data_IF_878107465370
#
_entry.id   IF_878107465370
#
_cell.length_a   1.000
_cell.length_b   1.000
_cell.length_c   1.000
_cell.angle_alpha   90.00
_cell.angle_beta   90.00
_cell.angle_gamma   90.00
#
_symmetry.space_group_name_H-M   'P 1'
#
loop_
_entity.id
_entity.type
_entity.pdbx_description
1 polymer ?
#
# COMPACT_ATOMS: atom_id res chain seq x y z
N UNK A 1 -25.67 -7.50 -26.27
CA UNK A 1 -24.38 -6.44 -25.56
C UNK A 1 -24.72 -6.05 -24.23
N UNK A 2 -23.87 -6.54 -23.19
CA UNK A 2 -23.61 -6.02 -22.27
C UNK A 2 -23.27 -4.85 -22.20
N UNK A 3 -23.82 -3.76 -21.27
CA UNK A 3 -23.20 -2.44 -21.59
C UNK A 3 -21.59 -2.94 -20.60
N UNK A 4 -20.30 -2.44 -21.32
CA UNK A 4 -19.37 -2.11 -20.48
C UNK A 4 -19.75 -1.39 -19.33
N UNK A 5 -19.93 -1.78 -17.62
CA UNK A 5 -19.99 -0.89 -17.00
C UNK A 5 -18.27 -0.13 -16.71
N UNK A 6 -18.96 1.25 -17.05
CA UNK A 6 -17.84 2.09 -16.44
C UNK A 6 -17.22 1.80 -15.07
N UNK A 7 -15.50 1.82 -15.40
CA UNK A 7 -14.62 1.71 -13.88
C UNK A 7 -13.99 2.92 -13.78
N UNK A 8 -14.66 3.47 -12.41
CA UNK A 8 -13.75 4.67 -11.68
C UNK A 8 -12.50 4.21 -11.23
N UNK A 9 -11.22 4.75 -11.42
CA UNK A 9 -9.81 4.00 -10.94
C UNK A 9 -9.49 5.70 -10.25
N UNK A 10 -8.84 5.25 -9.15
CA UNK A 10 -7.79 6.44 -8.46
C UNK A 10 -6.33 5.91 -8.57
N UNK A 11 -5.30 6.79 -9.18
CA UNK A 11 -3.90 6.57 -9.20
C UNK A 11 -3.56 6.30 -8.06
N UNK A 12 -2.99 6.17 -6.89
CA UNK A 12 -1.72 6.28 -6.22
C UNK A 12 -0.28 6.22 -5.86
N UNK A 13 0.55 7.20 -6.30
CA UNK A 13 2.02 7.02 -6.20
C UNK A 13 2.62 8.34 -6.01
N UNK A 14 3.78 8.06 -5.51
CA UNK A 14 4.35 9.33 -5.26
C UNK A 14 5.25 10.00 -6.66
N UNK A 15 5.43 9.12 -7.73
CA UNK A 15 6.48 9.67 -9.04
C UNK A 15 4.98 9.90 -9.71
N UNK A 16 5.44 11.18 -10.24
CA UNK A 16 3.86 11.96 -11.11
C UNK A 16 4.11 11.13 -12.74
N UNK A 17 5.35 11.24 -12.92
CA UNK A 17 5.60 10.21 -14.64
C UNK A 17 5.26 8.74 -14.61
N UNK A 18 4.96 8.34 -13.30
CA UNK A 18 4.32 6.98 -13.30
C UNK A 18 3.02 7.19 -13.71
N UNK A 19 2.01 7.85 -12.78
CA UNK A 19 0.98 8.20 -12.71
C UNK A 19 0.24 8.40 -14.50
N UNK A 20 0.82 9.55 -14.80
CA UNK A 20 1.22 9.89 -16.10
C UNK A 20 1.03 8.54 -17.04
N UNK A 21 1.96 7.43 -17.09
CA UNK A 21 2.06 6.84 -17.73
C UNK A 21 0.84 5.60 -17.77
N UNK A 22 0.66 5.37 -16.61
CA UNK A 22 -0.34 4.46 -16.24
C UNK A 22 -1.86 4.97 -16.77
N UNK A 23 -2.17 6.40 -16.53
CA UNK A 23 -3.18 7.04 -16.89
C UNK A 23 -3.52 6.67 -18.62
N UNK A 24 -2.14 7.28 -19.59
CA UNK A 24 -2.41 6.80 -20.38
C UNK A 24 -2.60 5.47 -21.24
N UNK A 25 -2.01 4.06 -20.70
CA UNK A 25 -2.51 3.26 -20.59
C UNK A 25 -4.34 2.48 -20.41
N UNK A 26 -4.44 3.18 -19.20
CA UNK A 26 -5.77 3.01 -18.58
C UNK A 26 -7.06 3.57 -19.25
N UNK A 27 -6.58 4.65 -20.09
CA UNK A 27 -7.48 6.10 -20.53
C UNK A 27 -7.73 5.39 -22.09
N UNK A 28 -7.18 4.40 -22.56
CA UNK A 28 -7.04 4.08 -24.09
C UNK A 28 -8.04 3.16 -24.03
N UNK A 29 -8.65 2.59 -22.71
CA UNK A 29 -10.17 1.83 -22.42
C UNK A 29 -11.58 2.76 -22.86
N UNK A 30 -12.04 2.76 -23.44
CA UNK A 30 -13.19 3.76 -23.30
C UNK A 30 -14.14 3.17 -22.33
N UNK A 31 -14.24 2.26 -21.59
CA UNK A 31 -15.36 2.20 -20.18
C UNK A 31 -14.19 2.22 -18.78
N UNK A 32 -12.86 2.89 -18.87
CA UNK A 32 -11.93 3.25 -17.81
C UNK A 32 -11.60 4.66 -17.52
N UNK A 33 -12.05 4.89 -16.37
CA UNK A 33 -12.00 6.54 -16.11
C UNK A 33 -11.16 6.99 -14.78
N UNK A 34 -9.71 8.07 -15.08
CA UNK A 34 -9.14 7.99 -13.86
C UNK A 34 -10.37 8.67 -13.34
N UNK A 35 -10.98 9.22 -12.19
CA UNK A 35 -11.76 9.99 -11.44
C UNK A 35 -10.64 10.77 -10.29
N UNK A 36 -8.99 10.25 -9.86
CA UNK A 36 -8.39 11.15 -9.11
C UNK A 36 -7.27 10.07 -9.16
N UNK A 37 -6.21 11.28 -8.40
CA UNK A 37 -5.10 11.05 -8.12
C UNK A 37 -4.41 11.26 -6.75
N UNK A 38 -3.66 10.64 -6.34
CA UNK A 38 -2.97 10.85 -5.00
C UNK A 38 -1.16 10.45 -5.26
N UNK A 39 -0.54 11.62 -3.93
CA UNK A 39 0.81 11.21 -4.27
C UNK A 39 1.56 10.53 -3.18
N UNK A 40 0.19 10.04 -2.31
CA UNK A 40 0.66 9.16 -1.06
C UNK A 40 -0.26 8.72 -0.53
N UNK A 41 -0.07 8.00 0.54
CA UNK A 41 -1.63 7.36 1.34
C UNK A 41 -2.53 8.54 1.72
N UNK A 42 -2.16 9.10 2.62
CA UNK A 42 -2.59 10.13 3.56
C UNK A 42 -4.00 11.23 2.39
N UNK A 43 -3.47 10.68 1.07
CA UNK A 43 -3.95 11.84 0.67
C UNK A 43 -5.03 11.05 -0.37
N UNK A 44 -4.57 9.36 -0.68
CA UNK A 44 -5.23 8.32 -0.87
C UNK A 44 -6.59 8.30 0.16
N UNK A 45 -6.18 8.47 1.43
CA UNK A 45 -7.41 8.17 2.85
C UNK A 45 -8.48 9.24 2.19
N UNK A 46 -7.81 10.73 2.05
CA UNK A 46 -9.07 11.62 1.79
C UNK A 46 -9.49 11.52 0.22
N UNK A 47 -9.03 11.62 -0.18
CA UNK A 47 -10.17 11.30 -1.42
C UNK A 47 -10.88 10.48 -1.56
N UNK A 48 -10.40 8.45 -1.46
CA UNK A 48 -10.80 7.31 -1.88
C UNK A 48 -12.71 7.66 -0.71
N UNK A 49 -12.96 8.17 0.02
CA UNK A 49 -14.29 7.95 0.21
C UNK A 49 -15.13 9.87 -0.35
N UNK A 50 -14.45 9.97 -1.06
CA UNK A 50 -15.44 11.21 -1.52
C UNK A 50 -15.82 10.78 -2.86
N UNK A 51 -14.56 10.58 -3.85
CA UNK A 51 -14.35 9.74 -5.03
C UNK A 51 -15.35 8.83 -5.16
N UNK A 52 -15.40 7.41 -4.97
CA UNK A 52 -16.02 6.05 -4.57
C UNK A 52 -15.54 5.59 -5.48
N UNK A 53 -14.28 5.80 -5.61
CA UNK A 53 -13.69 4.72 -6.78
C UNK A 53 -14.06 3.30 -7.07
N UNK A 54 -14.04 2.76 -8.00
CA UNK A 54 -14.71 0.92 -8.03
C UNK A 54 -13.12 0.31 -8.06
N UNK A 55 -11.76 0.76 -8.49
CA UNK A 55 -10.47 0.49 -8.10
C UNK A 55 -9.50 1.52 -7.54
N UNK A 56 -8.64 1.14 -6.62
CA UNK A 56 -7.72 1.73 -6.66
C UNK A 56 -6.20 1.49 -7.44
N UNK A 57 -5.53 1.90 -7.72
CA UNK A 57 -3.87 1.62 -8.35
C UNK A 57 -3.29 2.04 -6.95
N UNK A 58 -2.49 1.51 -6.20
CA UNK A 58 -1.91 1.93 -4.78
C UNK A 58 -0.51 1.08 -5.40
N UNK A 59 0.32 2.26 -5.41
CA UNK A 59 1.65 2.24 -4.71
C UNK A 59 2.10 1.87 -3.66
N UNK A 60 2.63 0.92 -3.27
CA UNK A 60 2.96 -0.05 -2.08
C UNK A 60 4.41 0.71 -1.24
N UNK A 61 5.34 1.13 -1.63
CA UNK A 61 6.29 1.89 -1.05
C UNK A 61 5.92 3.58 -1.18
N UNK A 62 5.26 4.27 -0.56
CA UNK A 62 5.43 5.66 -0.75
C UNK A 62 6.05 6.47 0.27
N UNK A 63 6.26 7.54 0.77
CA UNK A 63 6.95 8.13 1.70
C UNK A 63 5.94 8.35 2.67
N UNK A 64 6.13 8.82 4.11
CA UNK A 64 4.90 9.27 5.12
C UNK A 64 3.88 8.57 5.54
N UNK A 65 3.28 8.03 4.23
CA UNK A 65 2.12 6.84 4.67
C UNK A 65 2.26 5.81 3.61
N UNK A 66 2.96 4.12 3.87
CA UNK A 66 2.72 3.78 2.63
C UNK A 66 1.61 3.01 1.99
N UNK A 67 1.45 2.35 1.16
CA UNK A 67 0.30 1.77 0.65
C UNK A 67 -0.23 0.66 1.01
N UNK A 68 0.72 -0.34 2.15
CA UNK A 68 -0.02 -1.43 2.45
C UNK A 68 -1.00 -0.18 3.87
N UNK A 69 -0.76 0.32 4.69
CA UNK A 69 -1.45 0.99 5.81
C UNK A 69 -2.07 1.78 4.96
N UNK A 70 -2.08 2.45 3.68
CA UNK A 70 -2.92 3.22 3.44
C UNK A 70 -4.42 2.28 2.59
N UNK A 71 -3.88 1.31 2.24
CA UNK A 71 -4.83 0.11 1.69
C UNK A 71 -5.71 -0.36 2.95
N UNK A 72 -5.24 -0.89 4.19
CA UNK A 72 -5.49 -1.15 5.49
C UNK A 72 -6.49 -0.23 5.72
N UNK A 73 -6.51 1.51 5.73
CA UNK A 73 -6.88 1.92 6.47
C UNK A 73 -8.18 2.51 5.24
N UNK A 74 -8.12 2.35 3.95
CA UNK A 74 -9.24 2.29 2.94
C UNK A 74 -10.21 1.12 3.22
N UNK A 75 -9.70 0.18 3.14
CA UNK A 75 -10.33 -1.01 3.14
C UNK A 75 -11.12 -1.54 4.43
N UNK A 76 -11.22 -1.03 5.38
CA UNK A 76 -11.72 -1.27 6.90
C UNK A 76 -12.77 0.11 6.73
N UNK A 77 -12.64 0.84 6.04
CA UNK A 77 -13.78 2.01 5.69
C UNK A 77 -15.07 2.08 4.59
N UNK A 78 -13.97 1.32 3.28
CA UNK A 78 -14.94 0.73 2.31
C UNK A 78 -14.07 -0.37 1.84
N UNK A 79 -14.79 -1.56 2.00
CA UNK A 79 -14.13 -2.79 1.61
C UNK A 79 -14.82 -2.85 0.22
N UNK A 80 -15.97 -2.22 -0.19
CA UNK A 80 -16.32 -2.57 -1.69
C UNK A 80 -15.08 -1.82 -2.70
N UNK A 81 -13.94 -0.95 -2.16
CA UNK A 81 -13.28 -0.36 -2.97
C UNK A 81 -12.31 -1.29 -3.34
N UNK A 82 -11.70 -2.21 -4.37
CA UNK A 82 -10.81 -3.01 -5.17
C UNK A 82 -9.24 -2.47 -5.11
N UNK A 83 -8.58 -2.89 -4.20
CA UNK A 83 -7.00 -2.00 -4.30
C UNK A 83 -5.98 -3.16 -4.91
N UNK A 84 -5.97 -2.37 -6.14
CA UNK A 84 -4.38 -3.23 -6.64
C UNK A 84 -2.84 -2.70 -6.03
N UNK A 85 -2.07 -3.61 -5.73
CA UNK A 85 -0.88 -2.90 -5.36
C UNK A 85 0.23 -2.78 -6.21
N UNK A 86 0.69 -2.18 -6.89
CA UNK A 86 1.73 -1.65 -7.42
C UNK A 86 3.16 -1.91 -6.25
N UNK A 87 4.59 -2.33 -7.14
CA UNK A 87 5.77 -2.57 -6.22
C UNK A 87 6.71 -2.67 -7.30
N UNK A 88 7.86 -2.27 -7.08
CA UNK A 88 8.90 -2.79 -7.53
C UNK A 88 9.26 -3.83 -6.84
N UNK A 89 8.79 -4.39 -6.01
CA UNK A 89 9.25 -5.27 -5.30
C UNK A 89 8.35 -6.63 -4.98
N UNK A 90 9.25 -7.94 -5.45
CA UNK A 90 8.35 -9.08 -5.54
C UNK A 90 8.90 -10.17 -4.10
N UNK A 91 8.73 -9.57 -3.51
CA UNK A 91 9.40 -9.86 -1.59
C UNK A 91 7.88 -10.60 -1.02
N UNK A 92 8.02 -11.54 -1.03
CA UNK A 92 7.29 -12.53 0.06
C UNK A 92 6.34 -11.54 1.46
N UNK A 93 7.02 -10.56 1.41
CA UNK A 93 6.78 -9.61 3.01
C UNK A 93 5.92 -8.45 2.04
N UNK A 94 6.46 -7.95 1.43
CA UNK A 94 5.35 -7.34 0.73
C UNK A 94 4.15 -7.77 0.47
N UNK A 95 4.00 -8.73 -0.29
CA UNK A 95 2.88 -9.31 -1.31
C UNK A 95 1.45 -9.63 0.18
N UNK A 96 2.62 -10.62 1.56
CA UNK A 96 1.77 -10.97 2.57
C UNK A 96 1.22 -9.70 2.66
N UNK A 97 1.90 -8.73 3.42
CA UNK A 97 1.27 -7.30 3.84
C UNK A 97 0.43 -6.78 3.66
N UNK A 98 0.09 -6.92 1.32
CA UNK A 98 -0.96 -5.94 0.77
C UNK A 98 -1.75 -7.02 0.87
N UNK A 99 -1.89 -8.31 0.55
CA UNK A 99 -3.24 -9.10 0.66
C UNK A 99 -3.71 -8.74 2.39
N UNK A 100 -2.62 -8.91 3.32
CA UNK A 100 -3.70 -8.71 4.97
C UNK A 100 -4.19 -7.56 5.21
N UNK A 101 -3.85 -6.51 4.23
CA UNK A 101 -4.23 -5.14 4.32
C UNK A 101 -5.33 -5.24 3.44
N UNK A 102 -6.20 -6.26 2.86
CA UNK A 102 -7.19 -6.04 2.10
C UNK A 102 -7.00 -6.01 0.48
N UNK A 103 -5.79 -5.97 0.17
CA UNK A 103 -5.59 -5.83 -1.55
C UNK A 103 -6.14 -7.04 -2.31
N UNK A 104 -6.69 -6.71 -3.39
CA UNK A 104 -7.02 -7.91 -3.93
C UNK A 104 -6.61 -8.71 -5.15
N UNK A 105 -5.37 -6.98 -5.78
CA UNK A 105 -3.86 -7.78 -6.38
C UNK A 105 -3.17 -7.14 -6.26
N UNK A 106 -1.87 -7.85 -6.22
CA UNK A 106 -0.43 -7.37 -6.44
C UNK A 106 0.48 -7.78 -8.04
N UNK A 107 0.87 -5.89 -8.58
CA UNK A 107 1.71 -6.11 -9.95
C UNK A 107 3.12 -5.94 -9.23
N UNK A 108 3.55 -6.30 -10.16
CA UNK A 108 5.23 -5.37 -10.44
C UNK A 108 5.02 -4.51 -11.16
N UNK A 109 5.75 -3.57 -10.76
CA UNK A 109 5.85 -1.71 -11.74
C UNK A 109 6.80 -2.02 -13.24
N UNK A 110 7.47 -3.15 -12.99
CA UNK A 110 8.05 -3.26 -14.55
C UNK A 110 7.50 -4.52 -15.43
N UNK A 111 6.26 -4.95 -14.86
CA UNK A 111 5.24 -5.54 -15.71
C UNK A 111 4.80 -5.26 -16.98
N UNK A 112 4.09 -6.56 -17.81
CA UNK A 112 3.38 -5.68 -18.82
C UNK A 112 2.50 -4.96 -18.87
N UNK A 113 2.06 -3.48 -19.06
CA UNK A 113 1.20 -2.76 -19.56
C UNK A 113 -0.21 -4.37 -19.39
N UNK A 114 -0.48 -4.54 -19.97
CA UNK A 114 -1.59 -5.34 -20.21
C UNK A 114 -2.09 -6.48 -19.42
N UNK A 115 -1.57 -6.79 -18.04
CA UNK A 115 -1.26 -7.08 -17.01
C UNK A 115 -2.18 -6.54 -15.83
N UNK A 116 -1.85 -4.95 -16.13
CA UNK A 116 -2.94 -4.38 -15.19
C UNK A 116 -3.91 -4.07 -15.60
N UNK A 117 -4.47 -4.16 -17.12
CA UNK A 117 -5.91 -4.20 -17.40
C UNK A 117 -6.60 -5.10 -17.15
N UNK A 118 -5.69 -6.55 -17.15
CA UNK A 118 -6.34 -7.76 -17.10
C UNK A 118 -6.33 -8.27 -15.57
N UNK A 119 -5.69 -7.28 -14.61
CA UNK A 119 -5.99 -7.32 -13.00
C UNK A 119 -6.70 -6.13 -12.56
N UNK A 120 -7.46 -5.29 -13.42
CA UNK A 120 -8.50 -3.95 -13.22
C UNK A 120 -9.43 -5.76 -13.34
N UNK A 121 -9.80 -6.20 -14.61
CA UNK A 121 -10.94 -7.11 -15.04
C UNK A 121 -10.88 -7.93 -14.05
N UNK A 122 -10.54 -8.19 -13.13
CA UNK A 122 -10.11 -9.28 -12.68
C UNK A 122 -10.56 -9.17 -11.31
N UNK A 123 -10.52 -8.41 -10.85
CA UNK A 123 -10.63 -7.93 -9.50
C UNK A 123 -12.11 -7.28 -9.19
N UNK A 124 -12.51 -6.14 -10.92
CA UNK A 124 -13.86 -6.02 -10.40
C UNK A 124 -14.95 -7.25 -10.54
N UNK A 125 -14.37 -8.40 -10.78
CA UNK A 125 -15.47 -9.77 -11.22
C UNK A 125 -14.74 -10.38 -9.28
N UNK A 126 -14.74 -9.73 -8.17
CA UNK A 126 -14.29 -9.95 -6.32
C UNK A 126 -13.14 -11.18 -6.92
N UNK A 127 -12.23 -11.33 -7.97
CA UNK A 127 -10.78 -12.59 -7.87
C UNK A 127 -9.84 -11.50 -7.70
N UNK A 128 -9.10 -12.69 -7.06
CA UNK A 128 -7.95 -12.12 -6.72
C UNK A 128 -7.05 -11.98 -7.80
N UNK A 129 -5.96 -11.08 -8.10
CA UNK A 129 -4.99 -11.19 -9.01
C UNK A 129 -3.50 -11.63 -8.17
N UNK A 130 -2.28 -11.99 -9.20
CA UNK A 130 -1.19 -11.86 -8.46
C UNK A 130 -0.60 -11.94 -9.91
N UNK A 131 0.29 -10.89 -10.20
CA UNK A 131 1.45 -10.71 -11.14
C UNK A 131 2.08 -12.18 -11.84
N UNK A 132 2.13 -12.32 -12.94
CA UNK A 132 2.76 -13.84 -13.19
C UNK A 132 4.19 -13.41 -13.33
N UNK A 133 4.67 -12.82 -12.84
CA UNK A 133 6.15 -12.77 -12.79
C UNK A 133 6.44 -12.75 -11.98
N UNK A 134 5.79 -12.97 -10.43
CA UNK A 134 5.45 -13.85 -8.91
C UNK A 134 5.46 -15.15 -9.02
N UNK A 135 6.60 -15.70 -8.54
CA UNK A 135 6.94 -16.64 -8.17
C UNK A 135 5.81 -17.49 -7.70
N UNK A 136 5.27 -18.66 -8.04
CA UNK A 136 3.59 -19.22 -8.17
C UNK A 136 3.53 -19.69 -6.76
N UNK A 137 4.76 -20.00 -6.11
CA UNK A 137 5.13 -20.11 -4.57
C UNK A 137 4.60 -19.48 -3.47
N UNK A 138 4.20 -17.80 -3.35
CA UNK A 138 3.67 -16.97 -3.12
C UNK A 138 1.94 -17.46 -3.31
N UNK A 139 1.46 -17.91 -4.18
CA UNK A 139 0.04 -18.21 -4.11
C UNK A 139 -0.70 -19.09 -2.98
N UNK A 140 -0.04 -19.69 -2.00
CA UNK A 140 -0.04 -19.85 -0.93
C UNK A 140 -0.52 -18.63 -0.16
N UNK A 141 -0.15 -17.98 -0.61
CA UNK A 141 -0.17 -16.53 0.23
C UNK A 141 -2.00 -15.88 0.37
N UNK A 142 -2.43 -16.63 -0.94
CA UNK A 142 -4.08 -16.19 -1.18
C UNK A 142 -4.86 -17.52 -0.22
N UNK A 143 -3.90 -18.42 0.06
CA UNK A 143 -4.75 -19.59 0.91
C UNK A 143 -5.08 -19.48 2.23
N UNK A 144 -4.19 -18.75 3.00
CA UNK A 144 -4.26 -19.48 4.17
C UNK A 144 -4.59 -18.28 5.09
N UNK A 145 -5.43 -17.95 6.34
CA UNK A 145 -5.61 -16.67 7.28
C UNK A 145 -4.86 -18.02 8.59
N UNK A 146 -3.17 -18.38 8.93
CA UNK A 146 -3.34 -18.98 10.20
C UNK A 146 -1.81 -18.48 9.91
N UNK A 147 -1.99 -18.07 11.73
CA UNK A 147 -0.17 -17.75 12.12
C UNK A 147 -0.03 -16.85 13.14
N UNK A 148 -0.59 -16.88 14.35
CA UNK A 148 -0.32 -15.74 15.19
C UNK A 148 0.69 -14.80 15.16
N UNK A 149 0.75 -13.35 14.97
CA UNK A 149 1.90 -12.43 14.76
C UNK A 149 2.36 -12.09 15.65
N UNK A 150 3.43 -12.56 15.56
CA UNK A 150 4.72 -12.29 16.22
C UNK A 150 5.01 -10.23 16.77
N UNK A 151 4.56 -10.18 18.13
CA UNK A 151 4.32 -9.13 18.76
C UNK A 151 3.80 -7.88 17.58
N UNK A 152 2.18 -7.46 16.87
CA UNK A 152 1.67 -7.00 16.37
C UNK A 152 2.16 -5.51 16.78
N UNK A 153 2.89 -4.73 16.11
CA UNK A 153 2.54 -3.25 16.23
C UNK A 153 1.54 -2.69 15.81
N UNK A 154 0.85 -2.02 16.68
CA UNK A 154 -0.46 -1.17 15.54
C UNK A 154 -0.67 0.09 14.66
N UNK A 155 -1.28 -0.04 14.34
CA UNK A 155 -1.30 1.03 12.77
C UNK A 155 -0.22 2.35 12.97
N UNK A 156 -0.65 2.74 14.30
CA UNK A 156 0.06 4.08 14.74
C UNK A 156 1.25 3.69 14.97
N UNK A 157 2.06 2.80 15.44
CA UNK A 157 3.11 2.15 15.53
C UNK A 157 3.90 2.35 14.48
N UNK A 158 2.79 1.46 13.67
CA UNK A 158 3.57 1.29 12.03
C UNK A 158 4.07 2.50 11.09
N UNK A 159 3.36 3.52 11.40
CA UNK A 159 3.19 5.03 11.01
C UNK A 159 4.44 5.69 11.49
N UNK A 160 4.44 5.38 12.84
CA UNK A 160 5.98 6.18 13.84
C UNK A 160 6.86 5.27 13.12
N UNK A 161 6.98 3.99 13.25
CA UNK A 161 8.38 3.31 13.05
C UNK A 161 9.07 3.64 11.31
N UNK A 162 7.67 3.50 10.14
CA UNK A 162 8.18 4.34 9.10
C UNK A 162 9.05 5.61 8.80
N UNK A 163 8.39 6.59 9.63
CA UNK A 163 9.16 7.58 10.09
C UNK A 163 10.16 8.04 10.35
N UNK A 164 10.14 6.96 11.51
CA UNK A 164 11.65 6.59 12.02
C UNK A 164 12.78 6.81 11.18
N UNK A 165 12.07 5.04 10.21
CA UNK A 165 13.29 4.52 9.34
C UNK A 165 13.59 5.67 8.09
N UNK A 166 12.65 6.70 8.17
CA UNK A 166 13.10 7.78 7.06
C UNK A 166 13.76 8.76 7.82
N UNK A 167 14.17 8.60 8.54
CA UNK A 167 15.33 9.87 9.39
C UNK A 167 14.20 10.83 10.06
N UNK A 168 13.24 10.72 10.34
CA UNK A 168 12.20 11.62 10.74
C UNK A 168 12.43 12.17 12.21
N UNK A 169 12.51 13.59 12.70
CA UNK A 169 12.98 13.80 14.18
C UNK A 169 11.51 13.55 14.70
N UNK A 170 11.09 13.25 16.29
CA UNK A 170 10.04 13.21 17.26
C UNK A 170 9.19 14.53 16.44
N UNK A 171 9.71 15.53 16.73
CA UNK A 171 9.20 16.84 16.11
C UNK A 171 8.42 17.00 15.14
N UNK A 172 9.50 16.18 14.05
CA UNK A 172 8.68 16.10 12.41
C UNK A 172 7.26 14.81 12.50
N UNK A 173 7.77 14.06 13.03
CA UNK A 173 6.59 13.17 13.19
C UNK A 173 5.35 13.62 13.94
N UNK A 174 5.45 14.32 14.99
CA UNK A 174 4.42 15.16 15.59
C UNK A 174 3.46 16.12 15.13
N UNK A 175 4.22 16.77 13.71
CA UNK A 175 3.45 17.24 12.63
C UNK A 175 2.98 16.41 12.09
N UNK A 176 3.53 15.60 11.21
CA UNK A 176 2.93 15.41 10.30
C UNK A 176 1.54 13.97 10.66
N UNK A 177 1.80 13.58 12.05
CA UNK A 177 0.92 12.77 12.80
C UNK A 177 -0.15 13.26 13.74
N UNK A 178 0.19 14.81 13.86
CA UNK A 178 -0.81 15.90 14.32
C UNK A 178 -0.71 15.48 16.10
N UNK A 179 0.47 14.76 16.94
CA UNK A 179 0.96 14.31 18.00
C UNK A 179 1.75 15.40 18.41
N UNK A 180 1.74 15.50 19.74
CA UNK A 180 3.35 15.94 20.66
C UNK A 180 3.98 15.25 20.65
N UNK A 181 5.50 16.09 20.51
CA UNK A 181 7.12 15.22 20.42
C UNK A 181 7.20 14.15 21.35
N UNK A 182 6.40 14.27 22.52
CA UNK A 182 6.16 13.44 24.01
C UNK A 182 5.73 12.45 23.73
N UNK A 183 4.65 12.49 22.88
CA UNK A 183 3.38 11.11 22.39
C UNK A 183 4.53 10.44 21.26
N UNK A 184 5.22 10.98 20.83
CA UNK A 184 6.16 9.91 19.23
C UNK A 184 6.93 9.32 20.53
N UNK A 185 7.97 10.25 21.36
CA UNK A 185 8.64 9.57 22.37
C UNK A 185 8.08 8.39 22.90
N UNK A 186 6.98 8.25 23.38
CA UNK A 186 6.25 7.07 23.74
C UNK A 186 5.91 6.22 23.27
N UNK A 187 5.58 6.07 21.89
CA UNK A 187 5.52 5.35 20.87
C UNK A 187 6.67 4.72 20.14
N UNK A 188 7.79 5.17 20.02
CA UNK A 188 9.02 4.92 19.64
C UNK A 188 9.25 3.87 20.58
N UNK A 189 9.17 3.95 22.18
CA UNK A 189 9.84 3.20 23.81
C UNK A 189 9.02 2.54 23.17
N UNK A 190 7.47 2.00 23.31
CA UNK A 190 6.81 1.60 23.15
C UNK A 190 7.45 -0.14 21.60
N UNK A 191 7.35 0.54 20.61
CA UNK A 191 7.93 0.01 19.70
C UNK A 191 9.05 -1.00 19.72
N UNK A 192 10.10 0.09 20.50
CA UNK A 192 11.52 -0.77 21.22
C UNK A 192 10.93 -1.96 21.96
N UNK A 193 10.67 -2.14 23.09
CA UNK A 193 10.46 -2.98 23.82
C UNK A 193 8.89 -4.30 23.13
N UNK A 194 8.49 -3.41 22.08
CA UNK A 194 7.95 -4.78 21.49
C UNK A 194 8.46 -5.96 20.46
N UNK A 195 10.14 -5.00 19.76
CA UNK A 195 11.05 -5.53 18.99
C UNK A 195 11.90 -6.10 19.86
N UNK A 196 12.27 -6.20 20.98
CA UNK A 196 13.87 -6.57 21.64
C UNK A 196 14.55 -5.19 21.10
N UNK A 197 14.18 -4.02 20.64
CA UNK A 197 15.52 -3.21 19.63
C UNK A 197 15.49 -1.88 20.19
N UNK A 198 16.93 -1.39 20.69
CA UNK A 198 16.92 -0.90 21.30
C UNK A 198 17.99 0.78 20.46
N UNK A 199 18.38 0.42 19.49
CA UNK A 199 19.05 1.77 18.25
C UNK A 199 18.07 1.62 17.06
N UNK A 200 18.26 3.12 16.88
CA UNK A 200 17.76 3.41 15.54
C UNK A 200 17.94 2.86 14.33
N UNK A 201 19.42 2.66 13.98
CA UNK A 201 20.08 1.34 13.10
C UNK A 201 18.84 0.21 13.11
N UNK A 202 18.75 -0.45 14.40
CA UNK A 202 18.16 -1.76 14.60
C UNK A 202 16.77 -2.00 13.94
N UNK A 203 15.88 -0.35 14.40
CA UNK A 203 14.62 -0.52 13.81
C UNK A 203 14.50 -0.14 12.43
N UNK A 204 15.38 0.28 12.02
CA UNK A 204 15.29 1.18 10.17
C UNK A 204 15.42 -0.38 9.31
N UNK A 205 16.40 -1.52 9.77
CA UNK A 205 16.57 -2.76 9.37
C UNK A 205 15.45 -3.15 9.58
N UNK A 206 14.70 -3.40 10.40
CA UNK A 206 13.29 -3.95 10.92
C UNK A 206 12.28 -3.55 10.12
N UNK A 207 12.06 -2.01 10.10
CA UNK A 207 11.41 -1.29 9.12
C UNK A 207 11.56 -1.59 7.64
N UNK A 208 12.42 -1.90 6.93
CA UNK A 208 13.14 -2.36 5.63
C UNK A 208 12.18 -3.97 5.40
N UNK A 209 12.94 -4.60 6.51
CA UNK A 209 12.61 -6.38 6.35
C UNK A 209 10.95 -6.99 6.48
N UNK A 210 10.08 -6.18 7.02
CA UNK A 210 8.81 -6.02 7.41
C UNK A 210 8.32 -4.83 6.15
N UNK A 211 8.98 -4.83 5.25
CA UNK A 211 8.25 -3.59 3.98
C UNK A 211 7.31 -2.59 4.94
N UNK A 212 7.69 -1.83 5.46
CA UNK A 212 7.03 -0.70 6.25
C UNK A 212 7.84 0.45 5.56
N UNK A 213 8.80 0.53 4.69
CA UNK A 213 10.38 1.24 4.01
C UNK A 213 10.62 0.37 3.30
N UNK A 214 11.44 1.37 1.80
CA UNK A 214 12.36 0.58 0.98
C UNK A 214 13.75 1.07 1.07
N UNK A 215 14.61 0.66 0.75
CA UNK A 215 16.29 1.46 0.59
C UNK A 215 15.29 2.39 -0.64
N UNK A 216 15.49 3.62 -0.18
CA UNK A 216 15.38 4.72 -1.27
C UNK A 216 16.50 4.72 -1.94
N UNK A 217 16.64 3.97 -3.01
CA UNK A 217 17.58 3.97 -4.26
C UNK A 217 17.02 4.81 -5.49
#
# INVERSE_FOLDING_TARGET
MSYLKDIKIVLVDDHKLLRDGLRNIIEQRSNMHIIGEASDGREAIKICPKLLPNVVVMDVAMPGLNGVEATRQIHKNNPEIKIIGLSMHSSKQFIQSMFKAGAFAYLLKDGDSDELITAICTVMQNKKYLSNDINQEFLSVLKEPKGIEKTQLSSREKEVLQLIAEGRSSKEIGEILFLSPKTVDVHRNNIMKKLDLFTIPELTKYAIQEGLTSLGI
#
